data_IF_721347923381
#
_entry.id   IF_721347923381
#
_cell.length_a   1.000
_cell.length_b   1.000
_cell.length_c   1.000
_cell.angle_alpha   90.00
_cell.angle_beta   90.00
_cell.angle_gamma   90.00
#
_symmetry.space_group_name_H-M   'P 1'
#
loop_
_entity.id
_entity.type
_entity.pdbx_description
1 polymer ?
#
# COMPACT_ATOMS: atom_id res chain seq x y z
N UNK A 1 5.49 -5.57 0.26
CA UNK A 1 7.38 -5.47 0.98
C UNK A 1 7.13 -3.83 1.47
N UNK A 2 8.02 -4.10 2.24
CA UNK A 2 7.91 -2.01 2.17
C UNK A 2 9.51 -1.60 2.14
N UNK A 3 10.01 -0.26 1.81
CA UNK A 3 11.05 -0.39 1.90
C UNK A 3 10.92 1.48 2.24
N UNK A 4 12.15 1.56 2.95
CA UNK A 4 12.08 3.17 3.57
C UNK A 4 13.80 3.76 3.25
N UNK A 5 13.39 4.93 2.84
CA UNK A 5 14.35 5.75 2.50
C UNK A 5 14.48 7.12 3.42
N UNK A 6 15.26 7.99 3.18
CA UNK A 6 15.34 9.25 4.44
C UNK A 6 14.13 9.98 3.99
N UNK A 7 13.78 10.04 2.77
CA UNK A 7 13.13 10.49 2.34
C UNK A 7 11.48 10.26 1.65
N UNK A 8 11.05 8.96 1.40
CA UNK A 8 10.02 8.00 0.99
C UNK A 8 9.94 7.01 1.32
N UNK A 9 8.78 6.54 1.44
CA UNK A 9 8.03 5.08 2.51
C UNK A 9 7.71 4.41 0.91
N UNK A 10 7.90 3.20 0.22
CA UNK A 10 7.83 2.54 -0.72
C UNK A 10 7.00 1.31 -0.56
N UNK A 11 5.53 1.24 -0.84
CA UNK A 11 4.64 -0.43 -0.84
C UNK A 11 4.80 -0.91 -2.00
N UNK A 12 4.99 -2.27 -1.97
CA UNK A 12 4.78 -3.16 -3.12
C UNK A 12 3.80 -3.81 -2.80
N UNK A 13 2.99 -4.41 -3.73
CA UNK A 13 2.28 -6.04 -3.30
C UNK A 13 2.82 -6.23 -5.26
N UNK A 14 2.68 -8.09 -4.84
CA UNK A 14 3.43 -8.76 -5.88
C UNK A 14 2.60 -8.62 -7.00
N UNK A 15 2.78 -8.90 -7.87
CA UNK A 15 1.72 -9.06 -9.23
C UNK A 15 1.03 -10.42 -9.22
N UNK A 16 0.71 -10.99 -8.30
CA UNK A 16 -0.41 -12.04 -8.11
C UNK A 16 -1.29 -11.37 -6.86
N UNK A 17 -1.04 -10.73 -6.28
CA UNK A 17 -1.38 -10.44 -5.49
C UNK A 17 -1.33 -11.40 -3.73
N UNK A 18 -0.32 -12.52 -3.51
CA UNK A 18 -0.39 -13.41 -2.63
C UNK A 18 -0.60 -12.95 -1.45
N UNK A 19 0.63 -11.94 -1.07
CA UNK A 19 -0.12 -11.47 0.40
C UNK A 19 -0.79 -10.31 0.21
N UNK A 20 -1.70 -9.88 1.24
CA UNK A 20 -2.50 -8.90 1.35
C UNK A 20 -1.89 -7.69 1.82
N UNK A 21 -2.35 -6.69 1.27
CA UNK A 21 -1.89 -5.33 1.66
C UNK A 21 -3.20 -4.08 1.48
N UNK A 22 -3.01 -3.78 2.65
CA UNK A 22 -3.70 -2.46 2.84
C UNK A 22 -3.61 -1.04 2.92
N UNK A 23 -3.79 0.11 2.58
CA UNK A 23 -3.93 1.04 2.50
C UNK A 23 -4.66 1.68 3.57
N UNK A 24 -4.01 2.33 4.35
CA UNK A 24 -4.93 3.22 5.65
C UNK A 24 -4.44 4.91 5.76
N UNK A 25 -5.06 5.84 6.04
CA UNK A 25 -4.96 6.98 6.41
C UNK A 25 -4.98 7.69 8.30
N UNK A 26 -3.83 8.02 8.47
CA UNK A 26 -4.23 8.78 10.18
C UNK A 26 -4.11 10.04 9.80
N UNK A 27 -5.10 11.20 10.27
CA UNK A 27 -4.77 12.28 9.87
C UNK A 27 -4.51 12.68 8.42
N UNK A 28 -3.47 13.30 8.39
CA UNK A 28 -2.75 13.78 6.77
C UNK A 28 -1.54 12.85 6.58
N UNK A 29 -1.16 11.53 7.54
CA UNK A 29 -0.42 10.53 7.08
C UNK A 29 -0.93 9.78 6.30
N UNK A 30 -0.07 8.79 5.65
CA UNK A 30 -0.38 7.16 4.95
C UNK A 30 0.09 6.27 5.79
N UNK A 31 -1.00 5.26 5.97
CA UNK A 31 -0.26 4.40 6.51
C UNK A 31 -0.69 2.89 5.84
N UNK A 32 0.56 2.27 5.99
CA UNK A 32 0.43 0.96 5.20
C UNK A 32 0.30 -0.62 5.86
N UNK A 33 -0.43 -1.43 5.67
CA UNK A 33 -0.82 -2.98 6.67
C UNK A 33 -0.45 -4.07 6.09
N UNK A 34 -0.24 -5.32 6.32
CA UNK A 34 -0.93 -6.51 5.96
C UNK A 34 -2.67 -6.60 5.75
N UNK A 35 -3.35 -6.42 7.17
CA UNK A 35 -4.31 -6.21 7.44
C UNK A 35 -5.14 -5.31 8.36
N UNK A 36 -6.56 -5.50 7.78
CA UNK A 36 -7.46 -3.93 8.51
C UNK A 36 -7.31 -3.41 10.00
N UNK A 37 -7.26 -5.06 10.41
CA UNK A 37 -6.97 -5.17 11.99
C UNK A 37 -6.00 -3.87 12.64
N UNK A 38 -5.00 -3.69 12.03
CA UNK A 38 -3.86 -3.03 12.64
C UNK A 38 -4.10 -1.21 12.61
N UNK A 39 -5.14 -0.51 11.61
CA UNK A 39 -5.98 0.79 11.81
C UNK A 39 -6.91 0.76 12.79
N UNK A 40 -7.36 -0.34 12.91
CA UNK A 40 -8.20 -0.25 14.06
C UNK A 40 -7.66 0.01 15.26
N UNK A 41 -6.10 -0.21 15.39
CA UNK A 41 -5.34 -0.01 16.54
C UNK A 41 -5.06 1.35 16.87
N UNK A 42 -5.06 2.19 15.78
CA UNK A 42 -4.67 3.14 15.59
C UNK A 42 -5.33 4.46 15.33
N UNK A 43 -6.49 4.39 15.45
CA UNK A 43 -8.03 5.08 14.56
C UNK A 43 -7.46 5.31 13.16
N UNK A 44 -7.13 4.78 12.73
CA UNK A 44 -6.46 5.03 10.71
C UNK A 44 -7.76 4.71 9.96
N UNK A 45 -8.58 5.23 9.63
CA UNK A 45 -9.27 5.14 8.11
C UNK A 45 -8.71 4.30 7.38
N UNK A 46 -9.48 3.23 6.82
CA UNK A 46 -9.15 2.14 5.76
C UNK A 46 -9.69 2.78 4.39
N UNK A 47 -8.37 2.93 3.49
CA UNK A 47 -8.77 3.54 2.19
C UNK A 47 -9.13 2.18 1.20
N UNK A 48 -8.51 1.53 1.04
CA UNK A 48 -8.69 0.18 -0.34
C UNK A 48 -7.60 -0.96 0.21
N UNK A 49 -8.10 -1.48 -0.20
CA UNK A 49 -6.51 -2.95 -1.05
C UNK A 49 -5.55 -2.07 -1.80
N UNK A 50 -4.64 -2.30 -1.45
CA UNK A 50 -3.54 -2.04 -2.84
C UNK A 50 -3.35 -3.24 -4.09
N UNK A 51 -3.53 -3.02 -4.91
CA UNK A 51 -4.14 -3.62 -6.14
C UNK A 51 -2.32 -4.70 -6.48
N UNK A 52 -2.80 -6.06 -6.77
CA UNK A 52 -1.65 -6.72 -7.56
C UNK A 52 -0.97 -6.10 -8.12
N UNK A 53 0.52 -6.11 -7.84
CA UNK A 53 1.41 -5.47 -8.43
C UNK A 53 1.47 -4.14 -8.46
N UNK A 54 1.19 -3.41 -7.91
CA UNK A 54 0.91 -1.90 -7.27
C UNK A 54 1.92 -1.61 -6.76
N UNK A 55 2.81 -0.99 -6.86
CA UNK A 55 3.61 0.49 -6.23
C UNK A 55 3.32 1.60 -5.74
N UNK A 56 3.23 1.53 -4.62
CA UNK A 56 2.69 3.14 -3.71
C UNK A 56 4.10 3.20 -3.15
N UNK A 57 4.23 5.27 -3.63
CA UNK A 57 5.45 6.09 -3.32
C UNK A 57 4.89 7.09 -2.26
N UNK A 58 5.42 7.15 -1.15
CA UNK A 58 4.86 8.26 -0.38
C UNK A 58 5.78 8.89 0.12
N UNK A 59 5.55 10.20 -0.23
CA UNK A 59 7.40 11.13 -0.12
C UNK A 59 6.50 12.54 0.96
N UNK A 60 7.18 13.58 0.65
CA UNK A 60 6.90 14.97 1.14
C UNK A 60 5.66 15.41 0.23
N UNK A 61 5.68 14.96 -1.15
CA UNK A 61 4.71 15.18 -2.02
C UNK A 61 3.15 14.59 -1.78
N UNK A 62 2.87 13.52 -0.77
CA UNK A 62 2.31 13.02 -0.98
C UNK A 62 2.14 11.29 -1.77
N UNK A 63 1.09 11.06 -1.72
CA UNK A 63 0.73 9.26 -2.61
C UNK A 63 0.79 9.61 -4.00
N UNK A 64 1.89 8.44 -4.70
CA UNK A 64 1.97 8.24 -6.12
C UNK A 64 1.12 6.91 -6.24
N UNK A 65 0.55 6.20 -6.91
CA UNK A 65 0.37 5.08 -7.51
C UNK A 65 0.99 4.75 -8.14
N UNK A 66 1.16 3.66 -9.12
CA UNK A 66 2.18 2.81 -10.24
C UNK A 66 1.59 1.96 -10.06
N UNK A 67 1.92 0.66 -11.53
CA UNK A 67 1.50 -0.35 -12.36
C UNK A 67 2.12 -0.25 -13.10
N UNK A 68 3.80 -0.87 -12.70
CA UNK A 68 4.67 -0.98 -13.30
C UNK A 68 4.44 -2.72 -14.67
N UNK A 69 3.37 -3.46 -13.91
CA UNK A 69 3.47 -4.45 -14.74
C UNK A 69 1.91 -4.36 -15.48
N UNK A 70 1.58 -5.30 -16.54
CA UNK A 70 0.69 -4.85 -16.95
C UNK A 70 -0.28 -6.27 -16.42
N UNK A 71 -1.49 -5.93 -16.05
CA UNK A 71 -2.56 -6.75 -15.72
C UNK A 71 -2.12 -8.35 -16.43
N UNK A 72 -1.87 -9.14 -15.00
CA UNK A 72 -1.97 -10.44 -14.80
C UNK A 72 -2.91 -11.18 -14.34
N UNK A 73 -3.45 -11.91 -14.63
CA UNK A 73 -4.84 -12.41 -14.49
C UNK A 73 -4.54 -12.82 -12.75
N UNK A 74 -5.81 -12.77 -12.06
CA UNK A 74 -5.77 -12.74 -10.32
C UNK A 74 -5.99 -14.57 -10.28
N UNK A 75 -4.66 -15.20 -9.77
CA UNK A 75 -4.58 -16.64 -9.49
C UNK A 75 -5.95 -17.11 -8.57
N UNK A 76 -6.75 -17.33 -9.23
CA UNK A 76 -8.26 -18.08 -8.14
C UNK A 76 -7.48 -19.53 -8.03
#
# INVERSE_FOLDING_TARGET
MLFLTPDSLIAVRDPRGFRPMVLGKLNNAWCVASETCAFDLIDAEHVREVEPGEMLIIDSGGLKSISPFGKKPHSV
#
